data_IF_857040676656
#
_entry.id   IF_857040676656
#
_cell.length_a   1.000
_cell.length_b   1.000
_cell.length_c   1.000
_cell.angle_alpha   90.00
_cell.angle_beta   90.00
_cell.angle_gamma   90.00
#
_symmetry.space_group_name_H-M   'P 1'
#
loop_
_entity.id
_entity.type
_entity.pdbx_description
1 polymer ?
#
# COMPACT_ATOMS: atom_id res chain seq x y z
N UNK A 1 -22.72 -1.70 -3.62
CA UNK A 1 -22.49 -0.87 -4.74
C UNK A 1 -21.22 -0.17 -4.13
N UNK A 2 -19.79 -0.26 -4.26
CA UNK A 2 -18.81 0.40 -4.35
C UNK A 2 -18.78 1.69 -4.87
N UNK A 3 -18.00 2.82 -4.28
CA UNK A 3 -18.34 3.96 -4.99
C UNK A 3 -17.00 4.37 -5.28
N UNK A 4 -16.88 4.84 -7.08
CA UNK A 4 -16.02 5.03 -7.78
C UNK A 4 -15.99 6.49 -8.09
N UNK A 5 -15.09 7.67 -7.43
CA UNK A 5 -15.51 8.60 -7.92
C UNK A 5 -14.42 9.56 -8.74
N UNK A 6 -14.78 10.87 -9.36
CA UNK A 6 -13.63 11.71 -10.48
C UNK A 6 -13.34 12.44 -9.54
N UNK A 7 -11.67 12.83 -9.65
CA UNK A 7 -11.32 14.16 -9.18
C UNK A 7 -12.02 15.10 -10.34
N UNK A 8 -12.73 16.14 -9.77
CA UNK A 8 -13.65 17.93 -10.37
C UNK A 8 -12.54 17.76 -11.61
N UNK A 9 -11.31 18.11 -11.71
CA UNK A 9 -10.07 18.02 -12.80
C UNK A 9 -10.09 16.75 -13.49
N UNK A 10 -10.51 15.73 -13.26
CA UNK A 10 -10.16 14.73 -14.00
C UNK A 10 -10.87 14.73 -15.64
N UNK A 11 -10.17 14.71 -16.27
CA UNK A 11 -10.45 14.96 -18.08
C UNK A 11 -10.10 12.99 -18.66
N UNK A 12 -11.24 12.85 -18.93
CA UNK A 12 -11.14 11.72 -20.04
C UNK A 12 -10.86 11.64 -21.66
N UNK A 13 -10.72 12.98 -21.55
CA UNK A 13 -10.31 12.99 -23.18
C UNK A 13 -9.11 12.43 -23.89
N UNK A 14 -8.09 12.03 -22.86
CA UNK A 14 -6.88 11.65 -23.08
C UNK A 14 -7.03 9.96 -23.28
N UNK A 15 -8.04 9.15 -22.59
CA UNK A 15 -8.50 8.09 -22.90
C UNK A 15 -9.26 7.70 -24.21
N UNK A 16 -9.16 7.56 -25.57
CA UNK A 16 -9.42 7.31 -26.68
C UNK A 16 -11.14 6.43 -26.83
N UNK A 17 -12.09 6.92 -27.51
CA UNK A 17 -13.34 6.42 -27.65
C UNK A 17 -13.68 5.21 -27.73
N UNK A 18 -13.49 4.30 -26.80
CA UNK A 18 -13.89 2.81 -25.75
C UNK A 18 -13.04 1.90 -27.14
N UNK A 19 -12.02 2.44 -27.92
CA UNK A 19 -11.94 1.15 -28.92
C UNK A 19 -10.09 0.97 -28.28
N UNK A 20 -9.48 1.73 -28.19
CA UNK A 20 -7.91 1.45 -27.94
C UNK A 20 -7.51 0.84 -26.42
N UNK A 21 -6.40 -0.02 -26.58
CA UNK A 21 -6.14 -1.22 -25.76
C UNK A 21 -5.77 0.02 -23.95
N UNK A 22 -5.87 0.82 -24.21
CA UNK A 22 -5.63 2.09 -23.02
C UNK A 22 -7.02 2.24 -22.50
N UNK A 23 -8.20 2.52 -23.31
CA UNK A 23 -9.68 2.95 -22.66
C UNK A 23 -10.08 1.17 -22.11
N UNK A 24 -9.94 0.10 -22.73
CA UNK A 24 -10.14 -1.37 -22.11
C UNK A 24 -9.89 -1.46 -21.22
N UNK A 25 -8.25 -1.22 -20.74
CA UNK A 25 -7.53 -1.15 -19.53
C UNK A 25 -7.71 -0.85 -18.11
N UNK A 26 -8.24 0.55 -18.47
CA UNK A 26 -8.98 1.30 -17.74
C UNK A 26 -10.24 1.12 -17.36
N UNK A 27 -11.23 0.69 -17.97
CA UNK A 27 -12.32 0.40 -17.81
C UNK A 27 -12.39 -0.75 -17.25
N UNK A 28 -11.69 -2.06 -17.14
CA UNK A 28 -11.70 -3.26 -16.36
C UNK A 28 -11.18 -2.77 -15.12
N UNK A 29 -10.25 -2.20 -15.06
CA UNK A 29 -9.87 -1.61 -13.06
C UNK A 29 -10.80 -0.86 -12.71
N UNK A 30 -11.68 0.40 -13.56
CA UNK A 30 -12.65 0.83 -12.55
C UNK A 30 -13.76 0.06 -12.57
N UNK A 31 -14.29 -0.93 -13.27
CA UNK A 31 -14.80 -1.91 -12.78
C UNK A 31 -14.81 -3.17 -11.45
N UNK A 32 -13.70 -3.53 -11.96
CA UNK A 32 -13.26 -4.21 -10.53
C UNK A 32 -13.19 -3.36 -9.55
N UNK A 33 -12.70 -2.35 -8.88
CA UNK A 33 -12.93 -1.36 -8.10
C UNK A 33 -14.03 -1.31 -7.72
N UNK A 34 -15.64 -1.13 -8.59
CA UNK A 34 -16.50 -0.93 -8.29
C UNK A 34 -17.47 -2.12 -7.66
N UNK A 35 -17.15 -3.47 -8.38
CA UNK A 35 -17.59 -4.56 -7.99
C UNK A 35 -16.87 -5.19 -6.93
N UNK A 36 -15.85 -5.28 -6.72
CA UNK A 36 -14.92 -5.97 -5.60
C UNK A 36 -14.17 -5.38 -4.91
N UNK A 37 -14.12 -3.82 -4.62
CA UNK A 37 -13.63 -3.06 -3.99
C UNK A 37 -12.01 -2.91 -3.78
N UNK A 38 -11.33 -4.12 -5.27
CA UNK A 38 -10.32 -4.33 -5.21
C UNK A 38 -9.94 -4.72 -7.00
N UNK A 39 -8.63 -4.52 -7.21
CA UNK A 39 -8.14 -5.11 -8.74
C UNK A 39 -6.92 -5.47 -8.74
N UNK A 40 -6.91 -6.79 -9.44
CA UNK A 40 -5.27 -6.92 -9.70
C UNK A 40 -4.68 -6.93 -10.56
N UNK A 41 -5.53 -5.87 -11.28
CA UNK A 41 -5.48 -5.45 -12.72
C UNK A 41 -4.10 -4.17 -12.35
N UNK A 42 -3.19 -4.20 -13.52
CA UNK A 42 -2.11 -3.51 -13.67
C UNK A 42 -1.07 -2.67 -13.11
N UNK A 43 -0.94 -4.47 -12.02
CA UNK A 43 0.32 -4.31 -11.13
C UNK A 43 0.56 -3.49 -10.59
N UNK A 44 -0.34 -2.93 -9.37
CA UNK A 44 -0.45 -1.88 -8.87
C UNK A 44 -0.21 -1.74 -7.42
N UNK A 45 1.15 -0.40 -7.58
CA UNK A 45 1.92 0.31 -6.14
C UNK A 45 1.30 1.53 -5.50
N UNK A 46 1.83 1.44 -4.37
CA UNK A 46 1.56 2.67 -3.58
C UNK A 46 2.83 3.89 -4.21
N UNK A 47 2.42 4.88 -4.32
CA UNK A 47 2.95 5.86 -4.36
C UNK A 47 2.56 7.12 -3.01
N UNK A 48 3.88 7.38 -2.69
CA UNK A 48 3.98 8.72 -1.85
C UNK A 48 4.35 9.49 -2.49
N UNK A 49 3.22 10.59 -2.65
CA UNK A 49 3.85 11.79 -3.05
C UNK A 49 4.11 12.77 -1.93
N UNK A 50 4.11 13.94 -2.27
CA UNK A 50 4.57 14.87 -0.83
C UNK A 50 4.02 15.18 0.36
N UNK A 51 4.32 15.30 1.04
CA UNK A 51 3.49 15.76 2.42
C UNK A 51 2.64 13.70 3.02
N UNK A 52 3.86 13.06 2.24
CA UNK A 52 3.17 11.84 3.11
C UNK A 52 2.29 11.40 2.50
N UNK A 53 1.05 11.58 1.63
CA UNK A 53 0.02 11.41 0.77
C UNK A 53 -0.15 9.64 0.00
N UNK A 54 -0.60 8.99 0.08
CA UNK A 54 -0.56 7.47 -0.26
C UNK A 54 -1.72 7.91 -1.42
N UNK A 55 -1.04 7.74 -2.56
CA UNK A 55 -1.59 7.08 -3.84
C UNK A 55 -0.75 5.64 -4.32
N UNK A 56 -2.31 5.35 -5.49
CA UNK A 56 -1.83 4.00 -5.66
C UNK A 56 -2.25 4.45 -7.51
N UNK A 57 -0.78 3.38 -8.01
CA UNK A 57 -0.33 3.15 -9.25
C UNK A 57 -1.30 2.26 -9.79
N UNK A 58 -1.62 2.02 -11.25
CA UNK A 58 -1.97 1.05 -12.21
C UNK A 58 -1.44 1.48 -13.25
N UNK A 59 -0.73 0.30 -13.88
CA UNK A 59 -0.40 0.38 -15.25
C UNK A 59 -1.35 0.01 -16.58
N UNK A 60 -1.91 1.31 -17.16
CA UNK A 60 -3.11 0.98 -18.57
C UNK A 60 -1.93 0.20 -19.83
N UNK A 61 -0.92 0.50 -19.47
CA UNK A 61 0.21 -0.03 -20.35
C UNK A 61 1.48 -0.22 -20.47
N UNK A 62 2.02 -0.45 -21.35
CA UNK A 62 3.72 -0.47 -20.64
C UNK A 62 4.45 1.08 -20.49
N UNK A 63 4.00 2.00 -21.17
CA UNK A 63 4.31 3.71 -20.83
C UNK A 63 2.73 4.46 -20.20
N UNK A 64 1.85 3.62 -20.05
CA UNK A 64 0.51 4.47 -19.65
C UNK A 64 0.34 4.47 -18.74
N UNK A 65 -0.26 4.94 -17.08
CA UNK A 65 -0.72 4.80 -16.19
C UNK A 65 -2.45 5.18 -15.34
N UNK A 66 -2.32 4.84 -14.24
CA UNK A 66 -3.92 5.68 -13.82
C UNK A 66 -3.39 5.40 -12.40
N UNK A 67 -3.39 7.15 -11.95
CA UNK A 67 -3.30 7.03 -10.62
C UNK A 67 -4.10 7.76 -9.92
N UNK A 68 -4.61 7.22 -8.60
CA UNK A 68 -5.77 7.10 -7.81
C UNK A 68 -5.63 6.71 -6.77
N UNK A 69 -6.47 7.12 -5.78
CA UNK A 69 -6.31 6.88 -4.07
C UNK A 69 -7.83 6.36 -3.68
N UNK A 70 -7.47 6.40 -2.50
CA UNK A 70 -9.03 5.86 -1.29
C UNK A 70 -9.44 6.55 -0.53
N UNK A 71 -10.64 6.61 -0.13
CA UNK A 71 -11.22 7.97 1.03
C UNK A 71 -12.35 6.88 0.87
N UNK A 72 -12.89 7.76 2.64
CA UNK A 72 -13.97 7.20 3.21
C UNK A 72 -14.83 8.48 2.62
N UNK A 73 -16.69 8.44 2.26
CA UNK A 73 -17.49 9.20 1.57
C UNK A 73 -18.88 8.30 2.73
N UNK A 74 -19.61 9.13 3.34
CA UNK A 74 -20.63 8.72 4.10
C UNK A 74 -20.38 7.17 4.47
N UNK A 75 -19.51 7.32 5.10
CA UNK A 75 -18.92 5.77 6.38
C UNK A 75 -18.36 4.96 5.45
N UNK A 76 -18.51 4.50 4.30
CA UNK A 76 -18.26 3.91 3.15
C UNK A 76 -16.93 3.80 2.06
N UNK A 77 -16.33 2.84 1.65
CA UNK A 77 -14.90 3.11 0.67
C UNK A 77 -14.91 3.62 0.12
N UNK A 78 -14.31 4.87 -0.54
CA UNK A 78 -14.82 4.93 -2.08
C UNK A 78 -13.14 5.18 -2.50
N UNK A 79 -13.19 4.70 -3.97
CA UNK A 79 -11.91 5.02 -4.63
C UNK A 79 -11.81 6.34 -5.33
N UNK A 80 -11.13 7.36 -5.14
CA UNK A 80 -11.35 8.62 -6.07
C UNK A 80 -10.31 8.30 -7.27
N UNK A 81 -10.38 8.52 -8.36
CA UNK A 81 -9.84 8.55 -9.93
C UNK A 81 -9.33 9.97 -10.20
N UNK A 82 -8.26 9.75 -10.02
CA UNK A 82 -7.23 11.17 -9.99
C UNK A 82 -6.51 11.79 -11.15
N UNK A 83 -6.25 10.92 -12.18
CA UNK A 83 -5.65 11.55 -13.46
C UNK A 83 -4.95 10.21 -14.20
N UNK A 84 -4.80 9.84 -15.69
CA UNK A 84 -3.95 9.30 -16.37
C UNK A 84 -3.23 9.93 -16.57
N UNK A 85 -1.85 9.59 -16.25
CA UNK A 85 -0.60 9.84 -16.92
C UNK A 85 0.08 8.82 -18.08
N UNK A 86 0.20 9.53 -19.30
CA UNK A 86 0.45 9.48 -20.16
C UNK A 86 2.46 9.71 -20.76
N UNK A 87 2.76 8.28 -21.56
CA UNK A 87 4.04 8.37 -21.73
C UNK A 87 4.88 8.14 -20.72
N UNK A 88 5.13 7.97 -19.08
CA UNK A 88 5.65 7.97 -18.32
C UNK A 88 5.92 9.61 -17.91
N UNK A 89 4.87 10.59 -18.08
CA UNK A 89 5.21 11.98 -17.92
C UNK A 89 4.75 11.94 -16.36
N UNK A 90 5.31 11.95 -15.48
CA UNK A 90 5.56 12.04 -14.05
C UNK A 90 5.31 14.12 -14.07
N UNK A 91 6.43 14.42 -14.11
CA UNK A 91 5.72 15.89 -14.41
C UNK A 91 5.25 16.94 -14.89
N UNK A 92 4.40 16.36 -15.96
CA UNK A 92 3.12 16.49 -15.65
C UNK A 92 2.12 16.32 -14.76
N UNK A 93 1.89 15.40 -14.16
CA UNK A 93 1.25 14.95 -12.63
C UNK A 93 0.77 16.07 -12.20
N UNK A 94 -0.47 16.80 -12.28
CA UNK A 94 -0.86 17.80 -11.03
C UNK A 94 -0.93 17.10 -9.58
N UNK A 95 -1.19 16.17 -8.90
CA UNK A 95 -0.59 15.44 -7.75
C UNK A 95 0.45 15.13 -7.10
N UNK A 96 1.16 14.32 -8.27
CA UNK A 96 2.87 14.07 -7.83
C UNK A 96 3.84 15.38 -7.90
N UNK A 97 3.28 16.84 -8.44
CA UNK A 97 4.27 17.51 -8.50
C UNK A 97 3.45 19.09 -7.51
N UNK A 98 2.20 18.87 -7.33
CA UNK A 98 1.94 20.25 -6.87
C UNK A 98 1.58 19.71 -5.09
N UNK A 99 2.46 20.07 -4.08
CA UNK A 99 1.89 19.94 -2.27
C UNK A 99 0.67 20.22 -2.09
N UNK A 100 0.14 21.40 -2.18
CA UNK A 100 -1.55 22.21 -2.19
C UNK A 100 -2.29 21.21 -2.72
N UNK A 101 -2.84 20.83 -3.60
CA UNK A 101 -3.75 19.62 -4.19
C UNK A 101 -3.64 18.03 -3.65
N UNK A 102 -2.69 18.23 -3.12
CA UNK A 102 -2.63 16.64 -2.56
C UNK A 102 -3.65 16.72 -1.32
N UNK A 103 -3.75 17.36 -0.64
CA UNK A 103 -4.69 17.36 0.50
C UNK A 103 -5.86 17.93 0.61
N UNK A 104 -6.23 18.36 -0.86
CA UNK A 104 -7.49 18.61 -0.56
C UNK A 104 -8.42 18.22 -2.44
N UNK A 105 -8.18 17.35 -2.23
CA UNK A 105 -9.32 16.34 -3.80
C UNK A 105 -10.07 16.79 -3.54
N UNK A 106 -11.33 17.71 -4.49
CA UNK A 106 -12.09 18.03 -4.80
C UNK A 106 -12.99 16.95 -6.22
N UNK A 107 -13.99 16.19 -5.21
CA UNK A 107 -14.52 15.24 -6.01
C UNK A 107 -16.09 15.42 -6.86
N UNK A 108 -15.93 15.03 -7.91
CA UNK A 108 -17.79 14.97 -8.55
C UNK A 108 -18.41 13.88 -8.30
N UNK A 109 -19.17 13.82 -7.38
CA UNK A 109 -20.67 12.96 -7.60
C UNK A 109 -21.74 13.11 -8.13
N UNK A 110 -21.56 12.47 -8.80
CA UNK A 110 -23.31 12.62 -9.70
C UNK A 110 -24.52 12.82 -9.62
N UNK A 111 -24.40 12.34 -7.75
CA UNK A 111 -25.58 12.18 -6.90
C UNK A 111 -25.74 13.70 -6.03
N UNK A 112 -24.84 14.20 -5.76
CA UNK A 112 -24.92 15.11 -4.95
C UNK A 112 -23.17 16.06 -4.65
N UNK A 113 -23.85 17.41 -5.14
CA UNK A 113 -22.74 18.33 -5.30
C UNK A 113 -22.28 19.29 -4.09
N UNK A 114 -21.58 18.38 -3.24
CA UNK A 114 -20.94 18.40 -1.98
C UNK A 114 -19.40 18.53 -2.12
N UNK A 115 -18.69 19.90 -1.80
CA UNK A 115 -17.10 19.56 -1.39
C UNK A 115 -17.16 18.39 0.08
N UNK A 116 -16.59 17.53 -0.04
CA UNK A 116 -16.37 16.45 0.55
C UNK A 116 -15.17 16.57 2.02
N UNK A 117 -15.43 17.15 3.05
CA UNK A 117 -14.75 16.73 4.42
C UNK A 117 -14.24 15.48 4.64
N UNK A 118 -13.29 14.78 4.86
CA UNK A 118 -13.07 13.68 4.76
C UNK A 118 -12.61 13.04 5.86
N UNK A 119 -13.67 11.95 6.70
CA UNK A 119 -13.06 12.03 7.39
C UNK A 119 -12.57 10.02 8.11
N UNK A 120 -12.10 9.69 8.93
CA UNK A 120 -11.35 8.39 9.88
C UNK A 120 -10.98 7.48 8.76
N UNK A 121 -9.99 6.89 8.86
CA UNK A 121 -8.93 6.38 7.77
C UNK A 121 -9.52 4.89 6.93
N UNK A 122 -9.97 4.72 5.91
CA UNK A 122 -10.97 3.53 4.74
C UNK A 122 -10.38 1.99 5.38
N UNK A 123 -11.61 1.24 5.55
CA UNK A 123 -11.42 0.12 6.19
C UNK A 123 -10.71 -0.98 5.37
N UNK A 124 -10.65 -0.97 3.89
CA UNK A 124 -9.60 -1.59 2.80
C UNK A 124 -8.29 -1.42 3.56
N UNK A 125 -7.50 -2.27 2.52
CA UNK A 125 -6.32 -1.89 3.73
C UNK A 125 -5.19 -2.46 1.89
N UNK A 126 -4.12 -1.55 1.88
CA UNK A 126 -3.00 -2.36 1.13
C UNK A 126 -1.78 -3.21 2.02
N UNK A 127 -1.83 -4.54 1.38
CA UNK A 127 -0.74 -5.36 2.22
C UNK A 127 -0.55 -6.43 0.84
N UNK A 128 0.05 -5.32 -0.03
CA UNK A 128 0.30 -5.90 -1.73
C UNK A 128 -0.71 -5.65 -2.10
N UNK A 129 -1.68 -6.60 -1.70
CA UNK A 129 -3.12 -6.39 -2.51
C UNK A 129 -4.22 -5.26 -1.81
N UNK A 130 -5.28 -5.03 -1.98
CA UNK A 130 -6.64 -4.50 -1.69
C UNK A 130 -7.56 -5.71 -0.53
N UNK A 131 -7.32 -5.37 0.60
CA UNK A 131 -7.94 -6.11 1.63
C UNK A 131 -8.91 -5.36 2.44
N UNK A 132 -9.54 -6.30 3.40
CA UNK A 132 -10.62 -5.94 4.56
C UNK A 132 -10.25 -6.46 5.63
N UNK A 133 -10.37 -6.31 6.49
CA UNK A 133 -10.28 -7.19 7.71
C UNK A 133 -11.99 -7.38 8.30
N UNK A 134 -11.65 -8.10 9.25
CA UNK A 134 -13.42 -8.54 10.07
C UNK A 134 -12.99 -8.11 10.92
N UNK A 135 -14.54 -7.89 11.54
CA UNK A 135 -14.61 -6.70 12.67
C UNK A 135 -13.24 -7.06 13.74
N UNK A 136 -13.04 -7.94 14.60
CA UNK A 136 -11.86 -8.59 15.12
C UNK A 136 -10.44 -8.14 15.14
N UNK A 137 -10.58 -8.51 13.86
CA UNK A 137 -9.04 -8.21 13.28
C UNK A 137 -9.33 -6.88 13.57
N UNK A 138 -10.01 -6.06 12.90
CA UNK A 138 -10.15 -4.32 13.06
C UNK A 138 -10.13 -4.22 14.55
N UNK A 139 -10.38 -4.58 15.46
CA UNK A 139 -10.69 -4.15 16.59
C UNK A 139 -9.53 -4.46 17.20
N UNK A 140 -8.13 -5.48 16.90
CA UNK A 140 -6.97 -5.74 17.16
C UNK A 140 -6.38 -4.57 16.49
N UNK A 141 -5.96 -4.06 15.94
CA UNK A 141 -5.39 -3.42 14.71
C UNK A 141 -5.97 -1.47 15.63
N UNK A 142 -7.64 -1.33 15.89
CA UNK A 142 -7.36 -0.15 15.87
C UNK A 142 -7.19 0.13 17.86
N UNK A 143 -8.05 -1.16 18.92
CA UNK A 143 -8.04 -0.82 20.08
C UNK A 143 -6.98 -1.46 20.94
N UNK A 144 -6.49 -2.65 20.35
CA UNK A 144 -5.20 -2.77 21.20
C UNK A 144 -4.15 -2.56 21.46
N UNK A 145 -3.82 -2.39 22.61
CA UNK A 145 -2.11 -1.82 22.70
C UNK A 145 -1.31 -2.85 23.57
N UNK A 146 -0.19 -2.76 23.40
CA UNK A 146 0.68 -3.64 23.31
C UNK A 146 0.92 -3.83 24.86
N UNK A 147 1.86 -5.03 25.23
CA UNK A 147 2.03 -6.30 24.83
C UNK A 147 0.78 -6.76 24.37
N UNK A 148 0.78 -7.84 22.86
CA UNK A 148 -0.34 -8.16 22.66
C UNK A 148 0.20 -9.41 22.38
N UNK A 149 -1.02 -10.45 22.31
CA UNK A 149 -0.17 -11.82 21.95
C UNK A 149 -1.55 -12.53 20.66
N UNK A 150 -1.80 -12.54 19.52
CA UNK A 150 -2.72 -12.95 18.35
C UNK A 150 -2.18 -14.49 18.72
N UNK A 151 -3.61 -14.95 18.67
CA UNK A 151 -3.94 -16.33 18.23
C UNK A 151 -5.25 -16.91 17.09
N UNK A 152 -4.49 -17.81 16.42
CA UNK A 152 -5.53 -17.98 15.44
C UNK A 152 -5.46 -19.30 14.69
N UNK A 153 -6.22 -19.79 13.85
CA UNK A 153 -6.18 -20.95 12.74
C UNK A 153 -5.05 -20.45 11.78
N UNK A 154 -4.69 -21.80 10.90
CA UNK A 154 -4.06 -21.77 9.71
C UNK A 154 -4.73 -20.71 8.62
N UNK A 155 -4.47 -19.87 7.76
CA UNK A 155 -5.25 -19.15 6.61
C UNK A 155 -5.97 -17.77 7.33
N UNK A 156 -6.06 -17.76 8.80
CA UNK A 156 -7.13 -16.55 9.26
C UNK A 156 -6.12 -15.02 9.55
N UNK A 157 -5.21 -14.66 8.70
CA UNK A 157 -5.07 -13.47 8.37
C UNK A 157 -4.05 -12.75 9.57
N UNK A 158 -3.37 -13.84 10.24
CA UNK A 158 -2.48 -13.12 11.50
C UNK A 158 -1.21 -12.44 10.75
N UNK A 159 -0.67 -12.73 9.61
CA UNK A 159 0.41 -12.21 9.14
C UNK A 159 0.05 -10.92 8.87
N UNK A 160 -1.11 -10.44 8.21
CA UNK A 160 -1.74 -9.48 7.79
C UNK A 160 -2.28 -8.03 8.78
N UNK A 161 -3.06 -9.05 9.90
CA UNK A 161 -2.75 -8.36 11.27
C UNK A 161 -1.55 -7.49 11.74
N UNK A 162 -0.34 -8.63 11.75
CA UNK A 162 0.43 -8.17 11.46
C UNK A 162 1.51 -7.34 11.43
N UNK A 163 1.15 -7.13 10.08
CA UNK A 163 2.14 -5.95 8.95
C UNK A 163 1.15 -4.99 9.17
N UNK A 164 0.10 -4.85 9.08
CA UNK A 164 -0.84 -3.68 9.37
C UNK A 164 -0.69 -2.77 11.25
N UNK A 165 -0.61 -3.71 11.97
CA UNK A 165 -0.17 -2.79 13.30
C UNK A 165 1.53 -2.62 12.96
N UNK A 166 2.29 -3.30 12.23
CA UNK A 166 3.38 -2.40 11.96
C UNK A 166 3.76 -1.35 11.40
N UNK A 167 2.67 -1.06 10.37
CA UNK A 167 2.52 0.15 9.56
C UNK A 167 2.73 1.27 10.76
N UNK A 168 1.41 1.15 11.04
CA UNK A 168 0.99 2.02 12.83
C UNK A 168 1.96 2.14 13.56
N UNK A 169 2.67 1.49 13.84
CA UNK A 169 3.63 1.62 14.78
C UNK A 169 4.95 2.29 13.86
N UNK A 170 5.23 2.06 13.04
CA UNK A 170 6.33 2.71 12.13
C UNK A 170 5.62 4.25 12.42
N UNK A 171 4.44 4.80 11.83
CA UNK A 171 4.20 6.04 11.81
C UNK A 171 4.18 6.46 13.67
N UNK A 172 3.65 5.97 14.27
CA UNK A 172 3.49 6.42 15.77
C UNK A 172 5.28 6.64 16.56
N UNK A 173 6.24 5.86 15.75
CA UNK A 173 7.60 5.31 16.57
C UNK A 173 8.31 6.58 15.84
N UNK A 174 8.29 7.57 15.68
CA UNK A 174 9.40 8.69 15.69
C UNK A 174 10.68 8.49 16.12
N UNK A 175 11.52 8.10 15.29
CA UNK A 175 13.30 7.65 16.00
C UNK A 175 13.33 6.28 16.41
N UNK A 176 12.88 5.39 16.18
CA UNK A 176 13.09 4.21 16.70
C UNK A 176 13.36 3.03 15.78
N UNK A 177 14.28 1.88 15.88
CA UNK A 177 14.16 0.89 15.42
C UNK A 177 13.29 0.02 15.67
N UNK A 178 12.21 -0.77 14.43
CA UNK A 178 11.20 -1.72 14.62
C UNK A 178 12.16 -3.04 13.85
N UNK A 179 11.93 -4.46 14.57
CA UNK A 179 12.34 -6.12 14.11
C UNK A 179 11.47 -6.49 14.35
N UNK A 180 10.93 -6.75 12.70
CA UNK A 180 10.35 -7.99 12.49
C UNK A 180 11.07 -9.49 11.74
N UNK A 181 10.03 -10.31 13.30
CA UNK A 181 11.00 -11.43 12.79
C UNK A 181 9.89 -12.47 12.12
N UNK A 182 10.30 -13.47 11.55
CA UNK A 182 10.04 -14.83 11.40
C UNK A 182 10.82 -15.68 11.21
N UNK A 183 10.35 -17.44 11.11
CA UNK A 183 11.13 -18.44 10.77
C UNK A 183 11.28 -18.24 9.06
N UNK A 184 9.91 -18.32 8.70
CA UNK A 184 10.26 -18.45 7.01
C UNK A 184 10.89 -17.56 6.06
N UNK A 185 12.09 -17.23 5.67
CA UNK A 185 12.49 -16.41 4.49
C UNK A 185 11.96 -15.92 3.63
N UNK A 186 11.17 -17.35 3.22
CA UNK A 186 9.84 -16.79 1.85
C UNK A 186 9.13 -15.40 2.78
N UNK A 187 8.71 -15.65 4.22
CA UNK A 187 7.70 -14.47 4.41
C UNK A 187 8.85 -12.80 4.91
N UNK A 188 9.65 -12.93 4.79
CA UNK A 188 10.16 -11.83 5.17
C UNK A 188 10.47 -11.29 3.63
N UNK A 189 10.81 -12.08 2.55
CA UNK A 189 10.80 -10.96 0.89
C UNK A 189 9.50 -10.69 0.81
N UNK A 190 8.08 -11.34 1.02
CA UNK A 190 7.05 -10.91 0.74
C UNK A 190 6.40 -9.68 2.02
N UNK A 191 7.10 -10.45 3.21
CA UNK A 191 6.71 -8.94 4.26
C UNK A 191 7.05 -7.61 3.91
N UNK A 192 8.29 -7.16 3.37
CA UNK A 192 9.37 -6.56 3.21
C UNK A 192 8.62 -5.86 1.62
N UNK A 193 8.43 -6.19 0.60
CA UNK A 193 7.58 -6.14 -0.41
C UNK A 193 6.15 -4.94 -0.12
N UNK A 194 5.31 -5.76 0.89
CA UNK A 194 4.27 -4.73 1.06
C UNK A 194 4.37 -3.64 1.88
N UNK A 195 6.34 -3.10 2.31
CA UNK A 195 6.40 -1.59 2.95
C UNK A 195 6.81 -1.07 1.76
N UNK A 196 7.37 -1.91 0.68
CA UNK A 196 7.86 -1.08 -0.47
C UNK A 196 7.15 -0.03 -0.99
N UNK A 197 7.25 1.29 -1.46
CA UNK A 197 6.33 2.14 -1.70
C UNK A 197 7.18 2.95 -3.16
N UNK A 198 6.76 3.59 -4.21
CA UNK A 198 7.63 4.64 -4.82
C UNK A 198 7.33 5.71 -4.44
N UNK A 199 8.55 6.72 -4.52
CA UNK A 199 8.68 7.96 -4.76
C UNK A 199 9.12 8.04 -5.75
N UNK A 200 8.16 9.74 -6.38
CA UNK A 200 8.80 10.28 -7.50
C UNK A 200 9.86 11.61 -7.60
N UNK A 201 10.59 11.17 -8.07
CA UNK A 201 11.81 12.02 -7.97
C UNK A 201 11.82 13.22 -9.02
N UNK A 202 11.30 14.54 -8.64
CA UNK A 202 11.53 15.40 -9.17
C UNK A 202 12.19 16.05 -10.40
N UNK A 203 13.88 15.74 -9.94
CA UNK A 203 15.31 15.68 -10.42
C UNK A 203 15.62 14.70 -11.61
N UNK A 204 15.11 13.65 -11.29
CA UNK A 204 15.05 12.38 -11.78
C UNK A 204 13.82 12.51 -13.19
N UNK A 205 12.53 12.75 -13.12
CA UNK A 205 11.66 12.84 -13.29
C UNK A 205 11.08 11.06 -13.16
N UNK A 206 11.35 9.87 -12.75
CA UNK A 206 11.07 8.70 -12.66
C UNK A 206 11.02 8.31 -10.94
N UNK A 207 10.25 7.50 -10.84
CA UNK A 207 9.95 6.62 -10.03
C UNK A 207 10.87 5.89 -9.56
N UNK A 208 11.12 6.21 -7.92
CA UNK A 208 12.09 5.45 -7.37
C UNK A 208 11.52 4.71 -6.12
N UNK A 209 11.81 3.49 -5.91
CA UNK A 209 11.36 2.10 -5.02
C UNK A 209 12.16 2.88 -3.68
N UNK A 210 11.44 2.90 -2.77
CA UNK A 210 11.89 3.03 -1.46
C UNK A 210 11.18 2.05 -0.38
N UNK A 211 12.49 1.48 0.31
CA UNK A 211 11.97 0.92 1.58
C UNK A 211 11.86 1.68 2.97
N UNK A 212 11.22 1.64 4.17
CA UNK A 212 11.24 2.32 5.59
C UNK A 212 12.65 1.71 5.72
N UNK A 213 13.61 2.25 6.64
CA UNK A 213 14.60 2.02 6.96
C UNK A 213 14.38 1.53 8.70
N UNK A 214 13.94 2.04 8.93
CA UNK A 214 13.57 1.74 10.37
C UNK A 214 13.07 0.38 10.77
N UNK A 215 12.40 -0.34 9.79
CA UNK A 215 11.95 -1.62 10.17
C UNK A 215 12.85 -2.47 9.58
N UNK A 216 14.03 -3.26 10.40
CA UNK A 216 14.75 -4.65 9.97
C UNK A 216 13.63 -5.97 9.94
N UNK A 217 14.19 -6.40 8.84
CA UNK A 217 12.91 -7.37 7.82
C UNK A 217 14.20 -8.96 8.66
N UNK A 218 14.04 -9.97 9.34
CA UNK A 218 15.03 -10.85 9.72
C UNK A 218 14.61 -12.10 9.47
N UNK A 219 14.99 -13.19 9.02
CA UNK A 219 14.45 -14.54 9.86
C UNK A 219 15.28 -14.63 11.40
N UNK A 220 14.76 -15.64 11.45
CA UNK A 220 15.32 -15.98 13.22
C UNK A 220 16.97 -16.45 12.72
N UNK A 221 16.77 -16.70 11.62
CA UNK A 221 18.75 -17.55 11.48
C UNK A 221 19.79 -15.61 11.49
N UNK A 222 18.92 -15.44 10.52
CA UNK A 222 19.81 -13.76 10.10
C UNK A 222 19.50 -12.89 11.52
N UNK A 223 18.68 -12.71 12.12
CA UNK A 223 18.55 -12.53 13.66
C UNK A 223 19.75 -12.77 14.50
N UNK A 224 19.84 -14.02 14.51
CA UNK A 224 20.39 -14.87 15.83
C UNK A 224 22.37 -14.38 15.13
N UNK A 225 22.79 -14.71 14.05
CA UNK A 225 23.85 -13.81 13.28
C UNK A 225 23.88 -12.50 13.36
N UNK A 226 23.61 -11.47 13.39
CA UNK A 226 23.25 -10.42 13.30
C UNK A 226 24.14 -10.09 14.80
N UNK A 227 23.16 -10.67 15.77
CA UNK A 227 23.12 -10.53 17.52
C UNK A 227 24.20 -11.33 18.51
N UNK A 228 24.55 -12.66 17.39
CA UNK A 228 26.07 -13.66 18.10
C UNK A 228 27.27 -13.09 17.44
N UNK A 229 27.97 -12.24 17.92
CA UNK A 229 29.18 -12.69 17.32
C UNK A 229 30.19 -14.29 17.92
N UNK A 230 29.96 -14.77 16.76
CA UNK A 230 30.67 -16.26 16.78
C UNK A 230 31.98 -15.97 17.14
N UNK A 231 32.60 -15.68 18.15
CA UNK A 231 34.53 -16.08 18.02
C UNK A 231 33.98 -17.68 18.90
N UNK A 232 34.39 -18.17 18.23
CA UNK A 232 34.35 -20.10 18.82
C UNK A 232 34.28 -20.72 17.40
N UNK A 233 35.67 -21.28 17.43
CA UNK A 233 36.18 -22.65 16.71
C UNK A 233 35.16 -23.68 16.51
N UNK A 234 34.99 -23.90 14.90
CA UNK A 234 34.00 -24.74 14.30
C UNK A 234 32.27 -25.20 14.71
N UNK A 235 31.17 -25.63 13.82
CA UNK A 235 30.43 -26.00 14.10
C UNK A 235 30.19 -27.61 15.56
N UNK A 236 29.13 -27.10 16.19
CA UNK A 236 29.35 -28.81 16.73
C UNK A 236 28.54 -29.92 16.18
N UNK A 237 29.16 -30.76 15.88
CA UNK A 237 28.61 -31.81 15.68
C UNK A 237 27.32 -32.41 16.26
N UNK A 238 26.41 -32.68 15.71
CA UNK A 238 25.19 -33.11 16.58
C UNK A 238 25.53 -34.42 17.04
N UNK A 239 26.09 -35.04 16.38
CA UNK A 239 26.39 -36.65 17.37
C UNK A 239 26.82 -36.31 18.49
N UNK A 240 27.02 -35.29 18.87
CA UNK A 240 27.38 -35.03 20.69
C UNK A 240 26.84 -34.67 20.97
N UNK A 241 25.40 -34.95 21.18
CA UNK A 241 24.19 -34.32 21.72
C UNK A 241 23.35 -35.86 22.40
N UNK A 242 23.35 -37.02 21.63
CA UNK A 242 23.37 -38.28 21.42
C UNK A 242 23.70 -39.28 21.82
N UNK A 243 25.07 -38.86 22.46
CA UNK A 243 26.24 -39.92 23.31
C UNK A 243 25.49 -39.81 24.73
#
# INVERSE_FOLDING_TARGET
>A
MNIVFYCEEFNDCDLDNGKTPLRKKFNEIIKDLEENNSTSQGNIKLIKGDGNIEYFRAKLSDSDRLLFTRRKHNDKDAFVILEVILNHDYHKSKFLTNREKIRNIKIIDEKVPDTVEIEDAPQIRWLGNFITFSAKQEDIVEKFELPLVISGSAGSGKTSVALESLKRMEEKFEGGKILYITKSENLIKESKKIFECENYNQTTDELRTHTPEEIDFLSLHEFLKKIIKVEGKKPINRSKFFS
#
